data_IF_405499019699
#
_entry.id   IF_405499019699
#
_cell.length_a   1.000
_cell.length_b   1.000
_cell.length_c   1.000
_cell.angle_alpha   90.00
_cell.angle_beta   90.00
_cell.angle_gamma   90.00
#
_symmetry.space_group_name_H-M   'P 1'
#
loop_
_entity.id
_entity.type
_entity.pdbx_description
1 polymer ?
#
# COMPACT_ATOMS: atom_id res chain seq x y z
N UNK A 1 -10.89 9.55 -1.21
CA UNK A 1 -10.60 9.31 -2.98
C UNK A 1 -10.69 7.56 -3.06
N UNK A 2 -10.94 7.33 -4.48
CA UNK A 2 -10.97 5.37 -4.20
C UNK A 2 -9.40 4.97 -4.86
N UNK A 3 -8.54 4.14 -3.88
CA UNK A 3 -7.14 3.87 -4.08
C UNK A 3 -7.18 3.37 -5.26
N UNK A 4 -6.33 3.43 -6.11
CA UNK A 4 -5.28 2.90 -6.65
C UNK A 4 -4.99 1.48 -6.41
N UNK A 5 -5.27 0.22 -7.59
CA UNK A 5 -4.96 -1.41 -6.73
C UNK A 5 -4.11 -1.65 -8.03
N UNK A 6 -2.57 -2.12 -7.32
CA UNK A 6 -1.68 -3.04 -7.81
C UNK A 6 -1.58 -4.11 -8.21
N UNK A 7 -1.68 -4.98 -8.60
CA UNK A 7 -1.63 -6.77 -8.11
C UNK A 7 -0.28 -6.95 -8.91
N UNK A 8 0.57 -7.76 -8.54
CA UNK A 8 1.90 -7.93 -8.40
C UNK A 8 1.92 -9.26 -9.25
N UNK A 9 2.64 -9.40 -10.43
CA UNK A 9 2.85 -10.48 -11.66
C UNK A 9 3.04 -11.57 -11.39
N UNK A 10 3.75 -11.80 -10.04
CA UNK A 10 3.95 -13.19 -9.46
C UNK A 10 3.80 -13.21 -7.93
N UNK A 11 3.69 -14.33 -7.60
CA UNK A 11 3.51 -14.67 -5.96
C UNK A 11 4.46 -13.97 -5.38
N UNK A 12 4.15 -13.56 -4.10
CA UNK A 12 4.78 -12.91 -3.10
C UNK A 12 5.23 -14.10 -2.26
N UNK A 13 6.87 -13.82 -2.53
CA UNK A 13 7.59 -15.10 -0.81
C UNK A 13 7.94 -14.17 0.56
N UNK A 14 7.53 -14.71 1.08
CA UNK A 14 7.80 -14.37 2.77
C UNK A 14 8.89 -14.58 3.43
N UNK A 15 9.44 -13.42 4.37
CA UNK A 15 10.90 -14.37 4.62
C UNK A 15 10.76 -15.47 5.52
N UNK A 16 9.28 -15.63 6.35
CA UNK A 16 9.25 -16.79 7.10
C UNK A 16 9.38 -18.37 5.95
N UNK A 17 8.89 -18.40 4.89
CA UNK A 17 9.35 -19.34 3.92
C UNK A 17 8.03 -20.14 3.44
N UNK A 18 6.89 -18.52 3.70
CA UNK A 18 5.63 -18.76 3.06
C UNK A 18 5.46 -18.06 2.08
N UNK A 19 4.58 -18.51 1.08
CA UNK A 19 4.08 -17.73 0.06
C UNK A 19 3.02 -17.23 -0.25
N UNK A 20 2.08 -15.99 -0.38
CA UNK A 20 1.43 -15.26 -0.83
C UNK A 20 1.14 -15.91 -2.29
N UNK A 21 -0.45 -16.51 -2.67
CA UNK A 21 -0.33 -16.24 -4.35
C UNK A 21 -0.05 -15.77 -5.13
N UNK A 22 -1.26 -14.74 -4.31
CA UNK A 22 -1.52 -13.50 -4.79
C UNK A 22 -1.55 -12.15 -3.90
N UNK A 23 -0.69 -10.93 -4.72
CA UNK A 23 -0.09 -9.47 -3.68
C UNK A 23 -1.21 -8.71 -4.36
N UNK A 24 -2.43 -8.27 -3.70
CA UNK A 24 -2.65 -6.85 -4.27
C UNK A 24 -2.12 -6.08 -3.17
N UNK A 25 -2.17 -4.45 -3.77
CA UNK A 25 -1.22 -3.25 -2.86
C UNK A 25 -2.12 -2.38 -3.28
N UNK A 26 -3.35 -1.50 -2.29
CA UNK A 26 -4.32 -0.48 -2.33
C UNK A 26 -3.41 0.82 -2.17
N UNK A 27 -3.46 1.83 -2.87
CA UNK A 27 -2.64 2.70 -2.79
C UNK A 27 -3.07 4.22 -3.28
N UNK A 28 -3.03 5.26 -3.10
CA UNK A 28 -3.15 6.85 -3.18
C UNK A 28 -2.42 7.58 -3.99
N UNK A 29 -2.44 8.17 -4.81
CA UNK A 29 -1.30 9.14 -5.19
C UNK A 29 -1.54 10.31 -5.41
N UNK A 30 -0.94 11.33 -5.49
CA UNK A 30 -1.27 13.10 -5.45
C UNK A 30 0.17 13.16 -6.20
N UNK A 31 -0.64 14.39 -7.23
CA UNK A 31 0.28 14.75 -8.51
C UNK A 31 1.10 14.01 -9.41
N UNK A 32 2.06 14.32 -9.94
CA UNK A 32 2.70 13.21 -11.43
C UNK A 32 3.89 13.37 -11.07
N UNK A 33 4.02 12.05 -11.49
CA UNK A 33 5.90 11.91 -11.81
C UNK A 33 6.07 12.49 -12.86
N UNK A 34 7.54 13.40 -12.39
CA UNK A 34 8.25 14.09 -13.78
C UNK A 34 9.14 13.14 -14.38
N UNK A 35 9.49 13.97 -15.50
CA UNK A 35 10.56 13.42 -16.28
C UNK A 35 12.04 12.97 -15.85
N UNK A 36 12.36 13.35 -15.13
CA UNK A 36 13.47 12.83 -14.12
C UNK A 36 13.68 11.45 -13.10
N UNK A 37 12.10 11.11 -12.78
CA UNK A 37 11.71 10.03 -11.44
C UNK A 37 12.40 10.67 -10.49
N UNK A 38 12.59 12.13 -9.96
CA UNK A 38 13.08 12.29 -8.77
C UNK A 38 12.45 13.37 -7.49
N UNK A 39 11.14 13.75 -7.87
CA UNK A 39 9.89 14.13 -7.45
C UNK A 39 9.16 13.27 -6.67
N UNK A 40 9.28 11.67 -6.35
CA UNK A 40 8.67 11.16 -5.03
C UNK A 40 8.37 11.42 -3.96
N UNK A 41 7.46 11.46 -3.46
CA UNK A 41 7.20 11.28 -1.87
C UNK A 41 6.78 10.57 -1.27
N UNK A 42 7.60 9.62 -0.64
CA UNK A 42 6.42 7.84 0.04
C UNK A 42 6.32 8.58 1.67
N UNK A 43 5.01 8.75 1.84
CA UNK A 43 4.16 8.59 2.68
C UNK A 43 3.73 7.34 3.63
N UNK A 44 4.68 6.76 4.92
CA UNK A 44 3.99 6.14 5.40
C UNK A 44 3.22 6.19 6.74
N UNK A 45 1.84 5.33 6.53
CA UNK A 45 0.51 5.42 7.35
C UNK A 45 1.36 5.03 9.13
N UNK A 46 0.55 5.88 9.58
CA UNK A 46 0.02 4.83 11.15
C UNK A 46 -0.53 3.94 11.08
N UNK A 47 -0.54 3.36 12.33
CA UNK A 47 -1.02 1.57 12.61
C UNK A 47 -2.12 1.49 12.05
N UNK A 48 -3.30 2.41 12.74
CA UNK A 48 -4.74 2.66 12.27
C UNK A 48 -5.19 3.21 11.36
N UNK A 49 -4.19 4.11 10.46
CA UNK A 49 -4.89 5.46 9.35
C UNK A 49 -4.45 4.05 7.96
N UNK A 50 -4.56 5.00 6.56
CA UNK A 50 -5.20 3.90 5.54
C UNK A 50 -4.14 4.97 4.44
N UNK A 51 -4.28 4.78 3.32
CA UNK A 51 -3.26 5.55 2.19
C UNK A 51 -3.79 6.37 1.96
N UNK A 52 -5.15 6.93 2.10
CA UNK A 52 -5.61 8.50 2.08
C UNK A 52 -5.28 9.32 2.81
N UNK A 53 -4.05 9.80 2.58
CA UNK A 53 -3.12 10.98 3.22
C UNK A 53 -4.12 11.87 3.71
N UNK A 54 -4.37 12.81 2.44
CA UNK A 54 -5.17 13.60 2.47
C UNK A 54 -6.48 13.80 3.36
N UNK A 55 -6.90 12.67 3.44
CA UNK A 55 -8.14 12.76 4.24
C UNK A 55 -7.73 12.65 6.24
N UNK A 56 -6.88 11.63 6.48
CA UNK A 56 -6.53 11.68 7.82
C UNK A 56 -5.06 12.45 8.10
N UNK A 57 -4.73 13.27 7.40
CA UNK A 57 -3.85 14.59 7.55
C UNK A 57 -3.99 15.72 6.52
N UNK A 58 -5.08 16.83 7.15
CA UNK A 58 -5.91 17.71 6.42
C UNK A 58 -4.92 18.70 6.60
N UNK A 59 -5.22 19.61 5.17
CA UNK A 59 -4.06 20.69 4.60
C UNK A 59 -2.46 20.40 4.65
N UNK A 60 -1.97 18.77 4.76
CA UNK A 60 -0.43 18.49 4.11
C UNK A 60 -0.50 18.11 2.49
N UNK A 61 -1.25 17.85 2.39
CA UNK A 61 -1.48 17.49 0.53
C UNK A 61 -2.07 18.37 0.03
N UNK A 62 -1.74 19.43 -0.43
CA UNK A 62 -2.42 20.73 -1.44
C UNK A 62 -1.55 21.83 -1.27
N UNK A 63 -2.09 22.06 -2.66
CA UNK A 63 -0.48 22.87 -3.15
C UNK A 63 -0.44 23.90 -2.60
N UNK A 64 0.97 24.51 -2.41
CA UNK A 64 1.67 25.83 -2.30
C UNK A 64 1.78 24.92 -0.35
N UNK A 65 0.96 23.70 -0.02
CA UNK A 65 1.76 22.84 1.44
C UNK A 65 3.04 22.27 1.37
N UNK A 66 2.95 21.72 2.33
CA UNK A 66 4.21 20.74 2.95
C UNK A 66 4.45 19.81 1.53
N UNK A 67 3.48 18.63 1.01
CA UNK A 67 3.26 17.64 0.41
C UNK A 67 2.28 18.65 -0.95
N UNK A 68 3.46 19.37 -2.20
CA UNK A 68 2.71 19.90 -2.94
C UNK A 68 2.61 19.10 -4.07
N UNK A 69 1.45 18.78 -4.77
CA UNK A 69 1.18 17.99 -5.55
C UNK A 69 1.47 18.48 -7.16
N UNK A 70 1.58 19.94 -6.99
CA UNK A 70 1.98 20.40 -8.15
C UNK A 70 3.74 20.45 -8.63
N UNK A 71 4.31 19.90 -7.57
CA UNK A 71 5.59 19.87 -7.17
C UNK A 71 5.82 18.56 -6.69
N UNK A 72 5.15 17.57 -6.46
CA UNK A 72 5.51 15.98 -5.77
C UNK A 72 4.41 15.66 -6.48
N UNK A 73 5.57 14.01 -6.56
CA UNK A 73 4.52 12.50 -6.95
C UNK A 73 4.63 11.95 -5.76
N UNK A 74 3.39 13.00 -4.64
CA UNK A 74 3.08 11.62 -2.78
C UNK A 74 2.47 10.61 -3.46
N UNK A 75 3.14 9.44 -2.74
CA UNK A 75 2.56 8.10 -3.19
C UNK A 75 2.19 7.53 -1.38
N UNK A 76 1.56 7.07 -0.89
CA UNK A 76 1.09 6.11 0.41
C UNK A 76 0.45 4.94 -0.06
N UNK A 77 0.75 3.58 -0.16
CA UNK A 77 -0.03 2.42 -0.13
C UNK A 77 -0.32 2.31 1.50
N UNK A 78 -1.50 1.06 1.17
CA UNK A 78 -1.70 0.29 2.61
C UNK A 78 -0.94 -0.65 2.73
N UNK A 79 -0.44 -0.71 3.92
CA UNK A 79 0.32 -2.03 4.00
C UNK A 79 0.12 -3.20 4.01
N UNK A 80 0.94 -4.40 3.96
CA UNK A 80 0.44 -5.45 3.76
C UNK A 80 0.03 -6.49 5.14
N UNK A 81 -1.16 -6.98 5.03
CA UNK A 81 -1.95 -7.06 6.26
C UNK A 81 -2.81 -6.39 6.48
N UNK A 82 -2.90 -5.15 6.47
CA UNK A 82 -4.01 -4.38 6.35
C UNK A 82 -5.28 -4.69 6.29
N UNK A 83 -6.38 -3.96 6.59
CA UNK A 83 -7.87 -3.76 6.09
C UNK A 83 -8.27 -2.66 5.11
N UNK A 84 -7.36 -2.45 4.40
CA UNK A 84 -8.01 -1.76 3.09
C UNK A 84 -7.75 -1.48 2.19
N UNK A 85 -7.86 -2.90 1.91
CA UNK A 85 -7.46 -3.24 0.32
C UNK A 85 -6.23 -3.61 -0.37
N UNK A 86 -5.22 -3.54 0.60
CA UNK A 86 -4.24 -4.44 0.57
C UNK A 86 -4.11 -6.14 1.11
N UNK A 87 -3.50 -6.87 0.30
CA UNK A 87 -4.06 -8.61 0.75
C UNK A 87 -3.31 -8.49 2.27
N UNK A 88 -4.25 -9.07 3.25
CA UNK A 88 -4.50 -9.25 4.56
C UNK A 88 -5.26 -10.49 4.70
N UNK A 89 -5.73 -10.68 6.27
CA UNK A 89 -6.49 -11.84 6.77
C UNK A 89 -7.67 -11.62 6.12
N UNK A 90 -8.45 -10.92 5.76
CA UNK A 90 -9.67 -10.09 4.96
C UNK A 90 -10.11 -10.72 3.97
N UNK A 91 -8.56 -10.97 3.25
CA UNK A 91 -9.09 -11.48 1.62
C UNK A 91 -9.28 -12.70 1.29
N UNK A 92 -9.57 -13.38 0.28
CA UNK A 92 -9.79 -14.50 0.06
C UNK A 92 -8.84 -15.05 -0.79
N UNK A 93 -8.20 -16.01 0.23
CA UNK A 93 -7.15 -17.18 -0.36
C UNK A 93 -7.39 -17.69 -1.66
N UNK A 94 -6.97 -16.77 -2.97
CA UNK A 94 -6.82 -17.61 -4.81
C UNK A 94 -7.07 -19.33 -4.65
N UNK A 95 -6.60 -20.00 -3.94
CA UNK A 95 -5.90 -21.60 -3.70
C UNK A 95 -7.12 -21.88 -2.78
N UNK A 96 -7.97 -21.34 -2.18
CA UNK A 96 -9.00 -22.34 -0.95
C UNK A 96 -10.43 -21.61 -1.22
N UNK A 97 -10.83 -20.76 -2.07
CA UNK A 97 -11.31 -20.06 -2.70
C UNK A 97 -12.45 -18.91 -0.91
N UNK A 98 -11.75 -18.77 -0.02
CA UNK A 98 -12.10 -18.43 1.49
C UNK A 98 -11.28 -17.68 2.34
N UNK A 99 -11.84 -16.96 2.95
CA UNK A 99 -11.03 -15.93 3.49
C UNK A 99 -9.80 -16.51 4.37
N UNK A 100 -8.58 -15.46 4.08
CA UNK A 100 -7.06 -16.59 4.84
C UNK A 100 -7.68 -16.62 6.86
N UNK A 101 -8.52 -15.19 7.08
CA UNK A 101 -8.12 -15.45 8.50
C UNK A 101 -6.92 -15.40 9.63
N UNK A 102 -7.04 -16.71 10.21
CA UNK A 102 -5.60 -17.08 11.31
C UNK A 102 -5.22 -18.01 9.97
N UNK A 103 -5.53 -18.00 9.28
CA UNK A 103 -4.51 -18.84 8.06
C UNK A 103 -3.69 -17.94 7.47
N UNK A 104 -3.44 -16.65 7.15
CA UNK A 104 -2.66 -15.72 6.96
C UNK A 104 -1.18 -15.78 7.28
N UNK A 105 -0.35 -16.38 6.60
CA UNK A 105 1.01 -16.41 6.51
C UNK A 105 1.51 -15.33 7.51
N UNK A 106 2.64 -15.87 8.38
CA UNK A 106 3.53 -14.32 9.61
C UNK A 106 3.94 -13.96 7.98
N UNK A 107 4.43 -12.64 8.27
CA UNK A 107 5.50 -11.79 7.67
C UNK A 107 6.11 -10.67 8.44
N UNK A 108 7.30 -10.29 7.95
CA UNK A 108 7.68 -9.92 8.40
C UNK A 108 8.19 -7.98 8.01
N UNK A 109 8.46 -7.07 9.18
CA UNK A 109 8.56 -5.56 8.38
C UNK A 109 9.59 -5.55 7.66
N UNK A 110 10.09 -6.25 7.27
CA UNK A 110 11.17 -6.60 6.00
C UNK A 110 10.37 -6.95 4.84
N UNK A 111 9.55 -7.66 4.86
CA UNK A 111 8.35 -8.07 4.05
C UNK A 111 7.81 -7.10 3.48
N UNK A 112 6.66 -6.46 4.21
CA UNK A 112 6.31 -4.61 4.08
C UNK A 112 7.11 -3.94 3.14
N UNK A 113 8.32 -4.39 3.60
CA UNK A 113 8.99 -3.00 2.34
C UNK A 113 8.90 -3.61 1.71
N UNK A 114 9.28 -4.55 1.23
CA UNK A 114 9.20 -5.72 0.05
C UNK A 114 8.02 -5.68 -1.05
N UNK A 115 7.00 -5.55 -0.59
CA UNK A 115 5.98 -5.77 -0.93
C UNK A 115 5.28 -4.63 -1.58
#
# INVERSE_FOLDING_TARGET
MEPRIYIAPEPFQLETGHTLPELKIAYHTYGELNAAHDNVVWVCHALTANSDVADWWPHTVETGKFLDPARHFVVCANILGSHYGTTGPLHTNPQTGTPYYRDFPPFTIRDIVRA
#
